data_IF_379857530929
#
_entry.id   IF_379857530929
#
_cell.length_a   1.000
_cell.length_b   1.000
_cell.length_c   1.000
_cell.angle_alpha   90.00
_cell.angle_beta   90.00
_cell.angle_gamma   90.00
#
_symmetry.space_group_name_H-M   'P 1'
#
loop_
_entity.id
_entity.type
_entity.pdbx_description
1 polymer ?
#
# COMPACT_ATOMS: atom_id res chain seq x y z
N UNK A 1 -41.33 19.48 20.78
CA UNK A 1 -40.82 18.25 20.39
C UNK A 1 -39.90 18.68 19.16
N UNK A 2 -38.42 19.17 19.22
CA UNK A 2 -37.19 19.39 18.16
C UNK A 2 -36.64 18.78 17.90
N UNK A 3 -36.81 17.79 17.30
CA UNK A 3 -35.85 16.85 16.95
C UNK A 3 -35.02 17.46 15.47
N UNK A 4 -33.70 17.53 15.61
CA UNK A 4 -32.80 18.26 14.86
C UNK A 4 -31.91 17.23 14.42
N UNK A 5 -32.02 16.93 13.08
CA UNK A 5 -31.45 15.56 12.54
C UNK A 5 -30.59 16.61 11.88
N UNK A 6 -28.72 15.96 12.82
CA UNK A 6 -27.96 16.57 12.01
C UNK A 6 -27.51 15.64 10.68
N UNK A 7 -27.13 15.56 9.47
CA UNK A 7 -26.47 15.83 8.54
C UNK A 7 -25.40 15.08 8.78
N UNK A 8 -24.85 13.87 8.72
CA UNK A 8 -23.26 13.79 8.81
C UNK A 8 -22.96 13.37 7.47
N UNK A 9 -22.36 14.62 7.03
CA UNK A 9 -21.58 14.70 5.70
C UNK A 9 -20.56 13.12 6.22
N UNK A 10 -21.10 12.36 4.84
CA UNK A 10 -20.00 11.29 4.48
C UNK A 10 -18.67 11.79 3.74
N UNK A 11 -17.67 11.44 4.38
CA UNK A 11 -16.41 12.23 3.67
C UNK A 11 -15.84 11.28 2.46
N UNK A 12 -15.63 11.83 1.07
CA UNK A 12 -15.20 11.00 0.48
C UNK A 12 -14.09 10.13 1.06
N UNK A 13 -14.01 8.60 0.58
CA UNK A 13 -13.35 7.72 0.98
C UNK A 13 -12.24 8.18 -0.03
N UNK A 14 -11.08 8.60 0.01
CA UNK A 14 -9.91 8.99 -0.91
C UNK A 14 -9.69 8.04 -1.37
N UNK A 15 -9.90 7.51 -2.66
CA UNK A 15 -9.65 6.61 -3.06
C UNK A 15 -7.85 6.53 -2.68
N UNK A 16 -7.12 5.92 -2.19
CA UNK A 16 -5.72 6.44 -2.08
C UNK A 16 -5.02 6.07 -3.55
N UNK A 17 -4.18 7.07 -4.00
CA UNK A 17 -3.49 7.46 -5.25
C UNK A 17 -2.69 6.32 -5.25
N UNK A 18 -2.71 5.51 -5.69
CA UNK A 18 -1.96 4.01 -6.40
C UNK A 18 -1.31 4.56 -7.68
N UNK A 19 0.04 4.63 -7.89
CA UNK A 19 1.28 4.62 -8.64
C UNK A 19 0.39 3.05 -9.77
N UNK A 20 0.79 3.97 -11.17
CA UNK A 20 0.41 2.99 -12.33
C UNK A 20 1.89 2.26 -12.74
N UNK A 21 2.35 1.42 -13.17
CA UNK A 21 3.64 0.54 -13.70
C UNK A 21 4.64 1.65 -14.42
N UNK A 22 4.40 2.54 -14.76
CA UNK A 22 5.28 3.25 -15.32
C UNK A 22 5.69 4.73 -14.32
N UNK A 23 4.72 4.78 -13.58
CA UNK A 23 5.33 5.60 -12.49
C UNK A 23 6.45 5.08 -11.09
N UNK A 24 5.73 3.30 -11.18
CA UNK A 24 6.77 2.79 -10.43
C UNK A 24 7.87 2.40 -10.92
N UNK A 25 8.36 2.33 -11.92
CA UNK A 25 9.55 1.72 -13.05
C UNK A 25 10.24 3.58 -12.67
N UNK A 26 9.69 4.05 -12.89
CA UNK A 26 10.84 5.80 -12.79
C UNK A 26 11.20 5.95 -11.52
N UNK A 27 9.80 5.72 -10.52
CA UNK A 27 10.54 5.76 -8.92
C UNK A 27 11.33 5.44 -8.79
N UNK A 28 11.32 4.23 -8.91
CA UNK A 28 12.83 2.87 -9.02
C UNK A 28 14.01 3.36 -9.33
N UNK A 29 13.86 3.75 -10.65
CA UNK A 29 14.96 4.60 -11.69
C UNK A 29 15.60 5.76 -10.86
N UNK A 30 14.74 6.48 -10.20
CA UNK A 30 15.15 8.09 -9.85
C UNK A 30 15.52 7.93 -8.61
N UNK A 31 15.31 6.36 -7.42
CA UNK A 31 15.79 6.48 -6.30
C UNK A 31 14.54 6.97 -5.68
N UNK A 32 13.72 7.51 -5.71
CA UNK A 32 12.59 7.87 -5.23
C UNK A 32 12.01 7.01 -4.41
N UNK A 33 11.98 5.65 -4.64
CA UNK A 33 11.61 4.88 -4.13
C UNK A 33 12.36 3.37 -4.32
N UNK A 34 12.44 2.69 -3.10
CA UNK A 34 13.43 1.31 -3.13
C UNK A 34 12.82 0.25 -4.00
N UNK A 35 13.76 -0.52 -4.95
CA UNK A 35 12.97 -1.83 -5.53
C UNK A 35 12.12 -2.64 -4.53
N UNK A 36 11.28 -3.29 -5.09
CA UNK A 36 10.40 -4.38 -4.28
C UNK A 36 11.00 -5.08 -3.20
N UNK A 37 12.28 -5.65 -4.27
CA UNK A 37 13.27 -6.58 -3.33
C UNK A 37 14.05 -6.26 -2.37
N UNK A 38 14.49 -5.21 -2.05
CA UNK A 38 15.26 -4.32 -0.79
C UNK A 38 14.05 -3.76 0.11
N UNK A 39 12.88 -3.99 -0.01
CA UNK A 39 11.96 -3.59 0.64
C UNK A 39 11.52 -4.70 1.64
N UNK A 40 11.21 -5.55 0.70
CA UNK A 40 11.02 -7.27 1.33
C UNK A 40 12.19 -7.67 2.61
N UNK A 41 13.26 -7.36 2.10
CA UNK A 41 14.38 -8.12 2.67
C UNK A 41 14.42 -7.01 3.55
N UNK A 42 14.33 -5.61 3.68
CA UNK A 42 14.68 -5.05 5.08
C UNK A 42 13.40 -5.08 6.01
N UNK A 43 12.27 -5.68 5.97
CA UNK A 43 11.11 -6.02 6.51
C UNK A 43 11.36 -7.37 7.10
N UNK A 44 12.18 -8.04 6.47
CA UNK A 44 12.19 -9.61 6.99
C UNK A 44 11.32 -10.31 6.38
N UNK A 45 10.93 -10.12 5.31
CA UNK A 45 9.96 -10.98 4.49
C UNK A 45 10.81 -12.03 3.41
N UNK A 46 10.65 -12.84 4.00
CA UNK A 46 11.65 -14.25 3.41
C UNK A 46 10.82 -14.57 1.43
N UNK A 47 11.80 -14.95 0.70
CA UNK A 47 11.49 -15.39 -0.31
C UNK A 47 10.11 -16.62 -0.77
N UNK A 48 10.17 -17.20 0.94
CA UNK A 48 8.58 -18.16 1.32
C UNK A 48 7.24 -17.95 1.03
N UNK A 49 7.03 -16.25 1.47
CA UNK A 49 5.86 -15.15 0.78
C UNK A 49 5.14 -15.63 -0.08
N UNK A 50 4.36 -16.22 0.02
CA UNK A 50 3.07 -16.03 -1.58
C UNK A 50 2.88 -14.59 -1.85
N UNK A 51 3.30 -13.77 -2.39
CA UNK A 51 2.70 -12.68 -2.88
C UNK A 51 2.16 -12.65 -4.07
N UNK A 52 0.70 -12.62 -3.64
CA UNK A 52 -0.63 -12.25 -4.66
C UNK A 52 -0.86 -11.16 -5.13
N UNK A 53 -0.64 -9.72 -4.12
CA UNK A 53 -0.29 -8.62 -5.20
C UNK A 53 0.64 -7.65 -4.83
N UNK A 54 0.77 -6.76 -5.74
CA UNK A 54 1.69 -5.53 -5.48
C UNK A 54 1.33 -4.10 -5.78
N UNK A 55 1.67 -3.37 -5.19
CA UNK A 55 0.72 -1.68 -5.44
C UNK A 55 1.79 -0.75 -4.73
N UNK A 56 1.74 0.39 -5.09
CA UNK A 56 3.12 1.89 -4.57
C UNK A 56 1.44 2.12 -4.64
N UNK A 57 0.95 3.10 -3.27
CA UNK A 57 0.20 3.84 -2.93
C UNK A 57 1.10 5.25 -2.33
N UNK A 58 0.19 6.59 -2.57
CA UNK A 58 0.34 7.80 -1.54
C UNK A 58 0.05 7.57 -0.66
N UNK A 59 0.16 7.18 0.83
CA UNK A 59 -0.43 7.61 1.74
C UNK A 59 -0.13 8.81 2.92
N UNK A 60 -0.75 9.94 2.62
CA UNK A 60 -0.43 11.37 3.62
C UNK A 60 0.90 11.91 2.74
N UNK A 61 1.13 11.85 1.77
CA UNK A 61 2.44 12.16 1.05
C UNK A 61 3.48 11.25 1.18
N UNK A 62 3.50 10.10 1.61
CA UNK A 62 4.57 9.51 1.30
C UNK A 62 4.20 8.19 0.67
N UNK A 63 4.97 7.69 -0.30
CA UNK A 63 4.89 5.98 -0.70
C UNK A 63 5.16 5.32 0.08
N UNK A 64 3.97 3.89 0.07
CA UNK A 64 3.74 2.57 0.19
C UNK A 64 3.83 1.96 -0.66
N UNK A 65 4.53 0.24 -0.57
CA UNK A 65 3.99 -0.75 -1.06
C UNK A 65 2.90 -1.58 -0.20
N UNK A 66 2.01 -1.66 -0.47
CA UNK A 66 0.88 -2.55 -0.43
C UNK A 66 0.95 -3.84 -1.22
N UNK A 67 1.46 -5.01 -0.30
CA UNK A 67 1.95 -6.35 -0.96
C UNK A 67 0.64 -7.35 -0.28
N UNK A 68 -0.19 -7.80 -0.81
CA UNK A 68 -1.20 -9.04 -0.78
C UNK A 68 0.08 -9.83 -0.36
N UNK A 69 -0.07 -10.76 0.56
CA UNK A 69 0.77 -11.89 1.22
C UNK A 69 -0.39 -13.43 1.51
N UNK A 70 0.08 -14.25 0.86
CA UNK A 70 -0.73 -15.64 1.35
C UNK A 70 -0.03 -16.07 2.66
N UNK A 71 -0.76 -16.12 4.05
CA UNK A 71 -0.34 -16.44 4.99
C UNK A 71 -0.10 -18.11 5.13
N UNK A 72 0.72 -18.90 6.03
CA UNK A 72 0.85 -20.33 6.17
C UNK A 72 -0.62 -20.72 6.46
N UNK A 73 -1.23 -20.11 6.64
CA UNK A 73 -2.60 -20.33 7.75
C UNK A 73 -3.38 -20.64 6.26
N UNK A 74 -3.42 -20.26 5.12
CA UNK A 74 -4.51 -19.61 4.07
C UNK A 74 -4.86 -18.37 3.90
N UNK A 75 -5.05 -17.19 4.67
CA UNK A 75 -4.92 -16.12 4.78
C UNK A 75 -4.57 -15.12 4.25
N UNK A 76 -5.50 -14.16 3.12
CA UNK A 76 -4.61 -13.39 2.86
C UNK A 76 -4.55 -12.39 3.47
N UNK A 77 -3.49 -11.82 3.43
CA UNK A 77 -3.00 -10.11 4.49
C UNK A 77 -2.64 -9.37 3.92
N UNK A 78 -2.52 -7.72 3.94
CA UNK A 78 -1.45 -6.93 3.28
C UNK A 78 -0.92 -6.57 3.91
N UNK A 79 0.42 -6.36 3.96
CA UNK A 79 1.53 -5.64 4.35
C UNK A 79 1.87 -4.40 4.04
N UNK A 80 2.06 -3.59 4.82
CA UNK A 80 2.21 -2.11 4.08
C UNK A 80 3.91 -1.30 5.04
N UNK A 81 4.17 -1.13 3.75
CA UNK A 81 5.91 -0.90 3.76
C UNK A 81 6.19 0.23 3.67
N UNK A 82 6.92 0.83 3.83
CA UNK A 82 7.59 2.06 3.44
C UNK A 82 8.53 1.70 2.23
N UNK A 83 8.46 2.86 1.37
CA UNK A 83 8.81 2.39 0.03
C UNK A 83 10.28 3.21 -0.22
N UNK A 84 10.98 3.85 0.79
CA UNK A 84 12.05 4.26 1.04
C UNK A 84 13.01 4.48 1.47
#
# INVERSE_FOLDING_TARGET
MTAVLGLVAAAPAQAQACLDKRQIQDAVSSGQIQSLNAVLASAGVGGNAEILSVQVCDQGGGLVYIIGVLAPSGEAQNLVLNAQ
#
